data_IF_871005999379
#
_entry.id   IF_871005999379
#
_cell.length_a   1.000
_cell.length_b   1.000
_cell.length_c   1.000
_cell.angle_alpha   90.00
_cell.angle_beta   90.00
_cell.angle_gamma   90.00
#
_symmetry.space_group_name_H-M   'P 1'
#
loop_
_entity.id
_entity.type
_entity.pdbx_description
1 polymer ?
#
# COMPACT_ATOMS: atom_id res chain seq x y z
N UNK A 1 -45.97 23.30 -21.65
CA UNK A 1 -45.94 23.81 -19.83
C UNK A 1 -46.45 22.56 -19.16
N UNK A 2 -46.53 22.06 -18.00
CA UNK A 2 -47.09 20.84 -17.41
C UNK A 2 -47.74 21.57 -16.60
N UNK A 3 -49.07 21.52 -16.15
CA UNK A 3 -50.05 21.62 -15.08
C UNK A 3 -49.51 21.89 -13.94
N UNK A 4 -49.70 22.90 -13.00
CA UNK A 4 -48.71 23.06 -11.88
C UNK A 4 -49.92 22.27 -10.54
N UNK A 5 -50.42 21.36 -11.09
CA UNK A 5 -51.14 20.33 -10.22
C UNK A 5 -50.24 19.02 -10.38
N UNK A 6 -49.48 18.61 -11.15
CA UNK A 6 -49.04 17.67 -11.21
C UNK A 6 -47.08 17.88 -11.12
N UNK A 7 -46.74 19.32 -10.53
CA UNK A 7 -45.36 19.01 -10.02
C UNK A 7 -45.30 18.54 -8.74
N UNK A 8 -44.31 17.68 -8.16
CA UNK A 8 -43.99 17.16 -7.00
C UNK A 8 -43.71 18.51 -6.15
N UNK A 9 -44.24 18.40 -4.77
CA UNK A 9 -43.71 19.85 -3.71
C UNK A 9 -42.52 19.56 -3.77
N UNK A 10 -41.46 19.15 -4.35
CA UNK A 10 -39.77 19.28 -3.98
C UNK A 10 -39.65 19.51 -5.49
N UNK A 11 -40.31 20.15 -6.30
CA UNK A 11 -39.54 20.40 -7.09
C UNK A 11 -39.08 22.21 -7.11
N UNK A 12 -37.41 22.27 -8.14
CA UNK A 12 -37.41 23.25 -7.70
C UNK A 12 -37.90 24.55 -8.43
N UNK A 13 -37.77 25.40 -8.25
CA UNK A 13 -39.12 26.60 -9.20
C UNK A 13 -38.11 27.90 -9.16
N UNK A 14 -37.04 27.49 -8.36
CA UNK A 14 -36.03 28.99 -8.91
C UNK A 14 -34.42 28.40 -8.79
N UNK A 15 -33.44 29.03 -9.36
CA UNK A 15 -32.12 28.67 -9.89
C UNK A 15 -31.14 28.85 -9.00
N UNK A 16 -31.74 29.35 -7.62
CA UNK A 16 -30.75 29.65 -6.35
C UNK A 16 -30.86 28.02 -5.21
N UNK A 17 -31.57 27.39 -5.87
CA UNK A 17 -31.74 26.17 -4.98
C UNK A 17 -30.77 25.21 -5.51
N UNK A 18 -30.26 24.82 -6.69
CA UNK A 18 -29.49 24.38 -7.23
C UNK A 18 -27.98 24.64 -7.45
N UNK A 19 -27.33 26.40 -6.95
CA UNK A 19 -26.89 27.18 -6.96
C UNK A 19 -25.23 26.14 -6.12
N UNK A 20 -24.49 25.90 -6.53
CA UNK A 20 -23.21 24.82 -6.50
C UNK A 20 -23.60 24.00 -5.85
N UNK A 21 -24.92 22.64 -6.33
CA UNK A 21 -25.74 21.84 -6.96
C UNK A 21 -24.80 20.92 -7.59
N UNK A 22 -24.52 19.62 -7.66
CA UNK A 22 -24.72 19.02 -8.68
C UNK A 22 -25.34 17.63 -8.89
N UNK A 23 -25.92 17.30 -10.45
CA UNK A 23 -26.96 16.40 -10.29
C UNK A 23 -26.70 14.87 -10.13
N UNK A 24 -27.15 14.02 -9.14
CA UNK A 24 -26.85 13.35 -8.79
C UNK A 24 -26.86 11.56 -10.15
N UNK A 25 -27.12 12.03 -10.81
CA UNK A 25 -27.39 11.21 -12.25
C UNK A 25 -27.84 12.19 -13.80
N UNK A 26 -27.75 11.56 -14.53
CA UNK A 26 -28.05 12.37 -15.95
C UNK A 26 -29.36 12.72 -16.21
N UNK A 27 -29.82 13.96 -16.66
CA UNK A 27 -30.91 14.53 -16.41
C UNK A 27 -31.58 14.16 -17.81
N UNK A 28 -32.42 13.70 -18.37
CA UNK A 28 -33.07 13.91 -20.05
C UNK A 28 -33.66 14.99 -20.11
N UNK A 29 -33.57 15.75 -21.37
CA UNK A 29 -34.31 16.92 -21.41
C UNK A 29 -36.07 17.00 -21.33
N UNK A 30 -36.51 17.74 -20.47
CA UNK A 30 -37.74 18.12 -20.30
C UNK A 30 -38.29 17.21 -18.87
N UNK A 31 -37.31 16.36 -18.21
CA UNK A 31 -37.53 16.20 -16.83
C UNK A 31 -37.66 17.18 -16.05
N UNK A 32 -38.65 17.38 -15.07
CA UNK A 32 -39.24 17.73 -13.35
C UNK A 32 -37.86 17.63 -12.82
N UNK A 33 -37.04 18.62 -12.74
CA UNK A 33 -36.02 18.52 -11.29
C UNK A 33 -36.98 18.78 -9.97
N UNK A 34 -36.42 18.25 -8.94
CA UNK A 34 -36.61 17.82 -7.92
C UNK A 34 -35.38 17.82 -6.73
N UNK A 35 -35.45 18.67 -5.93
CA UNK A 35 -34.39 19.31 -4.81
C UNK A 35 -33.89 17.93 -4.44
N UNK A 36 -34.05 16.64 -4.16
CA UNK A 36 -33.36 15.49 -3.82
C UNK A 36 -32.50 15.07 -5.32
N UNK A 37 -32.66 15.39 -6.33
CA UNK A 37 -31.63 15.25 -7.45
C UNK A 37 -30.65 15.96 -7.68
N UNK A 38 -30.10 16.57 -6.46
CA UNK A 38 -28.94 17.82 -6.75
C UNK A 38 -28.04 17.14 -4.95
N UNK A 39 -26.92 17.34 -5.25
CA UNK A 39 -26.24 17.02 -3.84
C UNK A 39 -25.07 18.52 -3.64
N UNK A 40 -25.09 18.42 -2.61
CA UNK A 40 -24.12 19.59 -2.29
C UNK A 40 -22.90 19.50 -2.80
N UNK A 41 -22.19 20.24 -4.05
CA UNK A 41 -20.96 19.90 -4.17
C UNK A 41 -19.64 20.33 -3.44
N UNK A 42 -19.97 20.60 -1.93
CA UNK A 42 -19.40 20.41 -1.08
C UNK A 42 -18.60 19.20 -0.44
N UNK A 43 -17.95 18.31 -1.61
CA UNK A 43 -16.88 17.60 -1.02
C UNK A 43 -15.73 18.22 -0.23
N UNK A 44 -15.93 18.70 0.54
CA UNK A 44 -14.29 19.15 1.16
C UNK A 44 -13.62 18.50 0.58
N UNK A 45 -13.05 18.51 -0.31
CA UNK A 45 -11.74 17.64 -1.14
C UNK A 45 -10.45 18.36 -0.42
N UNK A 46 -10.29 17.14 0.65
CA UNK A 46 -9.29 17.41 1.32
C UNK A 46 -8.02 16.70 0.39
N UNK A 47 -7.31 18.02 0.50
CA UNK A 47 -6.49 17.75 -0.46
C UNK A 47 -5.40 16.60 -0.10
N UNK A 48 -4.72 15.79 -0.09
CA UNK A 48 -3.74 14.56 0.04
C UNK A 48 -2.72 15.53 0.87
N UNK A 49 -2.30 16.92 0.62
CA UNK A 49 -1.69 17.72 1.53
C UNK A 49 -2.38 17.38 3.57
N UNK A 50 -3.85 17.69 3.19
CA UNK A 50 -4.44 18.20 4.54
C UNK A 50 -4.51 16.38 5.32
N UNK A 51 -4.63 15.58 4.10
CA UNK A 51 -4.31 14.11 4.95
C UNK A 51 -3.33 13.80 5.79
N UNK A 52 -2.36 14.43 5.27
CA UNK A 52 -0.53 14.33 6.04
C UNK A 52 -0.75 15.50 7.43
N UNK A 53 -1.23 14.39 8.45
CA UNK A 53 -1.91 14.55 9.51
C UNK A 53 0.07 15.01 10.23
N UNK A 54 0.80 14.86 10.15
CA UNK A 54 1.98 15.28 10.35
C UNK A 54 2.79 16.34 9.62
N UNK A 55 3.10 17.29 10.05
CA UNK A 55 3.34 18.44 9.16
C UNK A 55 5.18 18.31 9.16
N UNK A 56 6.06 17.05 10.11
CA UNK A 56 7.04 16.74 9.89
C UNK A 56 7.44 15.49 8.86
N UNK A 57 6.10 15.07 7.93
CA UNK A 57 5.97 13.90 7.21
C UNK A 57 6.14 14.44 5.62
N UNK A 58 6.50 13.61 4.86
CA UNK A 58 6.02 13.86 3.43
C UNK A 58 5.27 12.79 3.20
N UNK A 59 4.58 13.00 1.70
CA UNK A 59 4.53 12.05 0.82
C UNK A 59 4.89 11.44 0.11
N UNK A 60 5.18 10.24 -0.02
CA UNK A 60 6.33 9.70 -1.10
C UNK A 60 5.59 8.77 -1.66
N UNK A 61 5.12 8.58 -3.03
CA UNK A 61 5.04 7.81 -4.06
C UNK A 61 5.87 6.69 -4.78
N UNK A 62 6.44 5.20 -5.12
CA UNK A 62 6.67 4.21 -5.58
C UNK A 62 5.83 3.08 -6.43
N UNK A 63 6.79 3.00 -7.08
CA UNK A 63 6.37 1.66 -7.79
C UNK A 63 6.43 0.14 -7.21
N UNK A 64 5.58 -0.31 -6.87
CA UNK A 64 5.94 -2.09 -6.63
C UNK A 64 4.69 -2.72 -7.20
N UNK A 65 5.33 -4.23 -7.60
CA UNK A 65 4.38 -5.05 -8.20
C UNK A 65 3.26 -5.76 -7.47
N UNK A 66 2.67 -6.33 -7.88
CA UNK A 66 1.59 -6.91 -7.14
C UNK A 66 2.23 -8.40 -6.10
N UNK A 67 3.71 -9.10 -6.82
CA UNK A 67 4.23 -9.89 -5.61
C UNK A 67 4.60 -9.45 -4.70
N UNK A 68 5.31 -8.23 -4.56
CA UNK A 68 5.96 -7.49 -3.47
C UNK A 68 4.80 -6.53 -2.84
N UNK A 69 3.42 -6.43 -2.95
CA UNK A 69 2.37 -5.79 -2.48
C UNK A 69 1.25 -6.68 -1.96
N UNK A 70 1.72 -7.78 -1.51
CA UNK A 70 0.87 -8.25 -0.61
C UNK A 70 -0.64 -8.94 -2.12
N UNK A 71 -0.39 -9.15 -3.03
CA UNK A 71 -1.36 -9.77 -4.33
C UNK A 71 -2.08 -8.95 -4.60
N UNK A 72 -1.92 -6.93 -4.06
CA UNK A 72 -2.70 -5.94 -4.81
C UNK A 72 -3.33 -5.78 -3.22
N UNK A 73 -3.84 -6.58 -2.46
CA UNK A 73 -4.95 -6.36 -1.08
C UNK A 73 -4.89 -4.86 -0.02
N UNK A 74 -3.60 -4.26 -0.71
CA UNK A 74 -3.15 -3.30 0.14
C UNK A 74 -4.02 -1.84 -0.09
N UNK A 75 -4.94 -1.78 0.83
CA UNK A 75 -5.51 -0.19 0.56
C UNK A 75 -4.87 0.51 1.37
N UNK A 76 -5.93 2.07 1.11
CA UNK A 76 -5.11 3.38 1.92
C UNK A 76 -5.89 3.48 3.60
N UNK A 77 -4.68 3.68 4.20
CA UNK A 77 -4.92 3.67 5.70
C UNK A 77 -4.06 1.94 6.20
N UNK A 78 -3.70 1.22 5.40
CA UNK A 78 -3.02 -0.37 6.11
C UNK A 78 -1.63 0.41 6.31
N UNK A 79 -0.98 -0.12 7.07
CA UNK A 79 0.30 0.07 7.67
C UNK A 79 1.46 -1.60 7.16
N UNK A 80 2.11 -1.46 6.92
CA UNK A 80 3.44 -2.34 6.30
C UNK A 80 4.78 -1.96 6.64
N UNK A 81 5.18 -3.43 6.81
CA UNK A 81 6.74 -3.76 6.66
C UNK A 81 7.47 -3.54 5.51
N UNK A 82 8.08 -2.49 5.37
CA UNK A 82 9.22 -2.75 4.25
C UNK A 82 10.61 -3.33 4.21
N UNK A 83 10.94 -4.40 3.30
CA UNK A 83 11.98 -5.04 3.09
C UNK A 83 12.58 -4.54 1.63
N UNK A 84 13.63 -4.99 1.59
CA UNK A 84 14.29 -5.08 1.00
C UNK A 84 15.74 -6.21 0.67
N UNK A 85 16.07 -6.58 -0.51
CA UNK A 85 17.35 -7.54 -0.42
C UNK A 85 18.63 -6.45 -0.68
N UNK A 86 19.52 -6.77 -0.01
CA UNK A 86 21.23 -6.25 0.27
C UNK A 86 21.67 -7.37 -1.02
N UNK A 87 21.90 -6.30 -2.34
CA UNK A 87 23.08 -7.79 -2.99
C UNK A 87 24.65 -7.48 -2.26
N UNK A 88 24.61 -8.59 -2.12
CA UNK A 88 26.19 -8.66 -1.78
C UNK A 88 26.97 -9.21 -3.15
N UNK A 89 27.95 -8.23 -3.90
CA UNK A 89 28.48 -8.73 -5.08
C UNK A 89 29.77 -9.25 -4.81
N UNK A 90 29.97 -10.37 -5.88
CA UNK A 90 30.48 -11.39 -5.36
C UNK A 90 32.63 -11.10 -5.85
N UNK A 91 32.47 -10.06 -5.47
CA UNK A 91 33.70 -9.66 -6.13
C UNK A 91 35.33 -10.57 -5.42
N UNK A 92 35.14 -11.95 -5.63
CA UNK A 92 35.37 -13.21 -5.04
C UNK A 92 37.05 -12.34 -4.48
N UNK A 93 36.79 -12.63 -3.30
CA UNK A 93 38.35 -12.63 -2.93
C UNK A 93 38.35 -14.11 -2.30
N UNK A 94 39.91 -14.56 -2.50
CA UNK A 94 40.00 -16.22 -2.20
C UNK A 94 39.82 -16.95 -1.26
N UNK A 95 39.39 -16.26 -0.51
CA UNK A 95 38.84 -16.49 0.98
C UNK A 95 37.58 -15.96 1.31
N UNK A 96 36.44 -15.79 0.37
CA UNK A 96 35.05 -15.52 0.28
C UNK A 96 34.61 -17.00 0.83
N UNK A 97 33.93 -17.35 1.90
CA UNK A 97 33.02 -18.32 2.29
C UNK A 97 31.78 -18.70 1.18
N UNK A 98 31.57 -17.78 0.70
CA UNK A 98 30.20 -17.79 -0.28
C UNK A 98 30.71 -17.55 -1.89
N UNK A 99 32.21 -18.35 -2.09
CA UNK A 99 32.53 -18.70 -3.10
C UNK A 99 32.00 -20.28 -3.34
N UNK A 100 30.85 -20.27 -4.38
CA UNK A 100 30.68 -21.49 -4.58
C UNK A 100 31.28 -22.27 -5.63
N UNK A 101 32.11 -22.79 -5.55
CA UNK A 101 33.14 -23.80 -6.28
C UNK A 101 31.96 -25.15 -6.61
N UNK A 102 31.44 -24.90 -7.42
CA UNK A 102 30.28 -25.96 -8.06
C UNK A 102 30.70 -27.31 -7.51
N UNK A 103 31.54 -27.45 -6.79
CA UNK A 103 32.01 -29.01 -6.26
C UNK A 103 31.25 -29.38 -4.67
N UNK A 104 31.45 -27.80 -4.08
CA UNK A 104 30.76 -27.97 -2.83
C UNK A 104 29.63 -27.79 -3.01
N UNK A 105 28.53 -27.62 -3.60
CA UNK A 105 27.01 -27.28 -3.88
C UNK A 105 26.41 -28.90 -3.92
N UNK A 106 26.90 -30.08 -4.40
CA UNK A 106 26.82 -31.65 -4.48
C UNK A 106 26.95 -32.19 -2.78
N UNK A 107 27.53 -31.81 -2.21
CA UNK A 107 27.34 -32.72 -0.77
C UNK A 107 26.64 -32.08 -0.03
N UNK A 108 25.44 -32.58 0.46
CA UNK A 108 23.99 -32.02 1.55
C UNK A 108 24.75 -32.24 3.03
N UNK A 109 25.03 -30.94 3.30
CA UNK A 109 25.85 -30.73 4.62
C UNK A 109 26.58 -29.58 4.52
N UNK A 110 26.92 -28.42 3.38
CA UNK A 110 27.84 -27.34 3.67
C UNK A 110 27.32 -26.28 3.78
N UNK A 111 28.04 -25.20 4.45
CA UNK A 111 27.63 -23.79 4.54
C UNK A 111 27.15 -23.46 3.46
N UNK A 112 25.77 -22.70 4.18
CA UNK A 112 24.70 -21.89 3.12
C UNK A 112 24.61 -20.69 2.50
N UNK A 113 25.07 -19.92 1.39
CA UNK A 113 25.10 -19.00 1.11
C UNK A 113 23.74 -17.77 0.83
N UNK A 114 23.78 -17.47 1.63
CA UNK A 114 22.55 -16.30 1.26
C UNK A 114 22.94 -15.27 -0.26
N UNK A 115 23.06 -15.27 -1.17
CA UNK A 115 23.83 -13.86 -1.82
C UNK A 115 23.11 -12.44 -1.80
N UNK A 116 21.69 -12.70 -1.14
CA UNK A 116 20.98 -11.73 -1.49
C UNK A 116 19.98 -11.35 -0.32
N UNK A 117 20.40 -11.35 0.97
CA UNK A 117 19.90 -11.64 2.13
C UNK A 117 18.70 -10.38 2.63
N UNK A 118 17.23 -10.37 3.10
CA UNK A 118 16.38 -9.51 3.24
C UNK A 118 16.53 -8.78 4.18
N UNK A 119 16.35 -7.70 4.40
CA UNK A 119 16.72 -6.60 5.56
C UNK A 119 15.33 -5.90 5.54
N UNK A 120 15.01 -5.68 7.02
CA UNK A 120 14.26 -4.78 7.27
C UNK A 120 14.31 -3.37 7.42
N UNK A 121 13.68 -2.09 6.44
CA UNK A 121 13.95 -0.80 5.91
C UNK A 121 13.67 -0.19 7.26
N UNK A 122 11.96 -0.62 6.66
CA UNK A 122 11.42 0.41 7.76
C UNK A 122 9.94 -0.84 8.61
N UNK A 123 9.38 -0.56 9.34
CA UNK A 123 8.67 -1.01 9.84
C UNK A 123 7.01 -0.06 10.31
N UNK A 124 5.86 -0.70 10.16
CA UNK A 124 4.48 -0.17 10.09
C UNK A 124 4.56 1.62 9.60
N UNK A 125 4.81 1.47 8.90
CA UNK A 125 4.73 2.83 7.48
C UNK A 125 3.48 2.75 7.16
N UNK A 126 2.58 4.02 6.95
CA UNK A 126 1.46 3.96 7.11
C UNK A 126 1.06 4.32 5.48
N UNK A 127 0.12 3.73 4.60
CA UNK A 127 0.14 3.63 3.16
C UNK A 127 -1.06 5.32 3.66
N UNK A 128 -0.81 5.76 2.28
CA UNK A 128 -2.05 7.14 2.81
C UNK A 128 -2.71 6.91 1.10
N UNK A 129 -2.56 6.19 -0.10
CA UNK A 129 -2.87 5.88 -1.14
C UNK A 129 -2.08 4.79 -1.68
N UNK A 130 -3.25 4.02 -2.64
CA UNK A 130 -2.75 2.74 -3.93
C UNK A 130 -3.56 3.24 -5.33
N UNK A 131 -3.02 3.40 -5.91
CA UNK A 131 -3.20 3.91 -7.07
C UNK A 131 -3.63 5.14 -7.39
N UNK A 132 -5.06 5.45 -7.52
CA UNK A 132 -5.51 6.80 -7.40
C UNK A 132 -6.60 6.81 -6.04
N UNK A 133 -6.24 5.53 -5.41
CA UNK A 133 -7.11 5.73 -4.36
C UNK A 133 -7.02 6.04 -2.95
N UNK A 134 -7.18 7.11 -2.51
CA UNK A 134 -6.29 7.55 -0.90
C UNK A 134 -7.09 7.48 0.07
N UNK A 135 -6.85 7.20 1.13
CA UNK A 135 -7.46 6.72 2.53
C UNK A 135 -8.81 7.81 3.16
N UNK A 136 -9.83 7.44 3.09
CA UNK A 136 -10.73 8.08 3.13
C UNK A 136 -10.84 8.90 4.68
N UNK A 137 -11.38 9.72 4.68
CA UNK A 137 -11.51 10.33 6.19
C UNK A 137 -12.65 10.50 6.51
N UNK A 138 -12.57 10.34 8.27
CA UNK A 138 -13.77 10.39 9.09
C UNK A 138 -15.26 11.47 8.47
N UNK A 139 -16.29 11.01 7.60
CA UNK A 139 -17.15 11.80 7.16
C UNK A 139 -16.53 12.42 5.70
N UNK A 140 -16.11 11.62 4.62
CA UNK A 140 -15.76 11.61 3.55
C UNK A 140 -16.35 10.13 3.14
N UNK A 141 -17.15 10.47 2.16
CA UNK A 141 -18.24 9.76 1.06
C UNK A 141 -16.87 9.27 0.19
N UNK A 142 -16.67 7.61 -0.75
CA UNK A 142 -15.82 7.12 -1.71
C UNK A 142 -16.90 7.99 -3.00
N UNK A 143 -16.08 8.91 -3.77
CA UNK A 143 -16.85 9.00 -5.06
C UNK A 143 -17.75 8.16 -5.64
N UNK A 144 -18.83 8.36 -6.09
CA UNK A 144 -19.66 7.53 -6.87
C UNK A 144 -18.90 7.07 -7.98
N UNK A 145 -18.50 5.55 -8.42
CA UNK A 145 -17.86 5.27 -9.72
C UNK A 145 -18.25 5.76 -10.52
N UNK A 146 -18.00 6.56 -11.71
CA UNK A 146 -18.83 6.35 -12.46
C UNK A 146 -18.25 5.14 -13.70
N UNK A 147 -19.18 4.04 -13.74
CA UNK A 147 -19.17 2.96 -14.53
C UNK A 147 -18.03 2.00 -13.33
N UNK A 148 -18.11 0.68 -14.22
CA UNK A 148 -17.50 -0.37 -13.47
C UNK A 148 -16.06 -0.40 -13.60
N UNK A 149 -15.39 0.51 -12.30
CA UNK A 149 -13.90 0.46 -12.13
C UNK A 149 -13.54 -0.75 -11.61
N UNK A 150 -12.98 -1.30 -12.50
CA UNK A 150 -12.28 -2.26 -11.83
C UNK A 150 -10.90 -1.91 -11.23
N UNK A 151 -10.75 -2.58 -9.44
CA UNK A 151 -9.62 -1.81 -8.99
C UNK A 151 -8.66 -2.56 -9.86
N UNK A 152 -7.99 -1.17 -10.46
CA UNK A 152 -6.75 -1.48 -11.14
C UNK A 152 -5.24 -1.16 -10.04
N UNK A 153 -5.30 -1.99 -9.25
CA UNK A 153 -3.84 -1.48 -8.30
C UNK A 153 -2.92 -1.55 -9.46
N UNK A 154 -2.39 -0.26 -9.57
CA UNK A 154 -1.53 0.30 -10.84
C UNK A 154 0.17 -0.19 -10.18
N UNK A 155 -0.37 -1.12 -9.21
CA UNK A 155 1.60 -0.86 -8.13
C UNK A 155 1.46 -0.01 -7.90
N UNK A 156 0.95 1.94 -7.86
CA UNK A 156 1.42 2.92 -6.86
C UNK A 156 0.91 2.73 -5.91
N UNK A 157 2.00 3.32 -4.73
CA UNK A 157 1.74 2.74 -3.33
C UNK A 157 2.25 4.59 -2.91
N UNK A 158 1.70 5.06 -2.45
CA UNK A 158 1.55 6.47 -1.46
C UNK A 158 1.85 6.03 -0.15
N UNK A 159 2.75 6.65 0.52
CA UNK A 159 3.55 6.50 2.20
C UNK A 159 3.69 7.69 2.60
N UNK A 160 3.30 7.80 3.56
CA UNK A 160 3.62 9.23 4.73
C UNK A 160 4.71 8.26 5.99
N UNK A 161 5.69 9.31 5.58
CA UNK A 161 6.93 8.59 6.20
C UNK A 161 7.77 10.20 6.22
N UNK A 162 8.98 10.30 7.37
CA UNK A 162 9.65 11.44 7.08
C UNK A 162 10.54 12.10 5.93
N UNK A 163 10.87 12.72 6.01
CA UNK A 163 12.16 13.23 4.78
C UNK A 163 12.88 12.66 4.67
N UNK A 164 13.95 12.06 5.78
CA UNK A 164 15.01 11.13 5.88
C UNK A 164 14.78 10.05 5.73
N UNK A 165 13.71 8.89 5.94
CA UNK A 165 13.43 8.37 5.90
C UNK A 165 13.07 7.80 3.76
N UNK A 166 12.61 9.15 3.26
CA UNK A 166 11.90 9.11 2.18
C UNK A 166 13.12 9.10 1.30
N UNK A 167 14.43 9.37 2.04
CA UNK A 167 15.66 9.60 0.86
C UNK A 167 16.55 7.86 1.04
N UNK A 168 16.37 7.48 2.08
CA UNK A 168 16.73 5.77 2.54
C UNK A 168 15.52 5.03 1.33
N UNK A 169 14.49 5.27 1.12
CA UNK A 169 13.33 4.59 0.04
C UNK A 169 13.97 4.83 -0.82
N UNK A 170 14.35 6.18 -1.24
CA UNK A 170 14.50 6.31 -2.82
C UNK A 170 15.52 5.84 -2.93
N UNK A 171 16.74 5.69 -2.75
CA UNK A 171 17.58 5.03 -2.83
C UNK A 171 17.69 3.38 -3.10
N UNK A 172 16.85 2.96 -2.32
CA UNK A 172 16.47 1.43 -2.68
C UNK A 172 15.82 1.08 -4.05
N UNK A 173 15.28 2.00 -5.56
CA UNK A 173 14.73 2.17 -6.19
C UNK A 173 15.62 2.07 -7.30
N UNK A 174 16.82 1.23 -7.54
CA UNK A 174 17.93 1.29 -8.24
C UNK A 174 17.77 -0.08 -8.56
N UNK A 175 17.67 -1.32 -7.84
CA UNK A 175 18.10 -2.35 -7.13
C UNK A 175 16.74 -3.65 -7.16
N UNK A 176 17.03 -4.61 -6.79
CA UNK A 176 16.20 -5.74 -6.62
C UNK A 176 14.28 -5.16 -5.89
N UNK A 177 14.44 -4.09 -5.47
CA UNK A 177 13.10 -3.42 -5.57
C UNK A 177 12.45 -3.84 -3.53
N UNK A 178 11.76 -3.23 -3.46
CA UNK A 178 10.80 -3.26 -1.71
C UNK A 178 10.12 -4.05 -2.19
N UNK A 179 9.94 -4.86 -0.78
CA UNK A 179 8.96 -5.56 -0.41
C UNK A 179 8.07 -5.28 0.32
N UNK A 180 6.97 -5.28 0.22
CA UNK A 180 5.97 -4.69 1.48
C UNK A 180 5.15 -6.07 2.32
N UNK A 181 5.06 -5.83 3.37
CA UNK A 181 4.34 -7.03 4.05
C UNK A 181 2.97 -6.48 4.72
N UNK A 182 1.92 -6.67 4.97
CA UNK A 182 0.94 -6.27 5.49
C UNK A 182 1.09 -6.09 7.32
N UNK A 183 0.65 -5.38 8.50
CA UNK A 183 0.91 -5.89 9.19
C UNK A 183 -0.40 -5.32 10.19
N UNK A 184 -0.93 -6.20 11.28
CA UNK A 184 -2.07 -6.50 12.02
C UNK A 184 -2.14 -4.98 12.67
N UNK A 185 -3.45 -4.67 13.08
CA UNK A 185 -3.88 -3.37 13.51
C UNK A 185 -2.78 -3.12 14.99
N UNK A 186 -2.53 -4.23 15.77
CA UNK A 186 -1.93 -3.96 17.02
C UNK A 186 -0.46 -4.33 16.64
N UNK A 187 -0.15 -4.94 15.71
CA UNK A 187 1.51 -4.93 15.22
C UNK A 187 2.20 -3.80 16.26
N UNK A 188 3.08 -4.12 17.04
CA UNK A 188 4.41 -3.41 17.44
C UNK A 188 5.64 -3.90 17.11
N UNK A 189 6.33 -2.98 16.75
CA UNK A 189 7.72 -2.88 15.84
C UNK A 189 8.64 -3.17 16.63
N UNK A 190 9.67 -4.37 16.53
CA UNK A 190 10.20 -4.93 17.58
C UNK A 190 11.85 -5.15 16.38
N UNK A 191 12.73 -5.07 16.70
CA UNK A 191 14.03 -4.97 16.15
C UNK A 191 14.14 -6.44 14.92
N UNK A 192 14.14 -6.25 13.94
CA UNK A 192 14.15 -7.31 13.48
C UNK A 192 15.72 -7.33 12.48
N UNK A 193 16.77 -8.80 13.54
CA UNK A 193 17.80 -8.96 12.30
C UNK A 193 18.06 -9.04 10.91
N UNK A 194 19.08 -8.70 10.28
CA UNK A 194 18.87 -9.12 8.61
C UNK A 194 19.39 -10.53 9.14
N UNK A 195 18.68 -11.18 7.53
CA UNK A 195 18.96 -12.46 7.09
C UNK A 195 20.64 -13.23 7.18
N UNK A 196 20.64 -14.03 7.90
CA UNK A 196 22.40 -14.29 7.34
C UNK A 196 23.05 -14.34 6.49
N UNK A 197 23.60 -13.76 5.88
CA UNK A 197 24.84 -14.35 4.74
C UNK A 197 25.27 -15.79 4.32
N UNK A 198 25.36 -15.99 5.38
CA UNK A 198 26.42 -17.36 6.02
C UNK A 198 25.41 -18.16 7.14
N UNK A 199 24.87 -19.16 6.98
CA UNK A 199 24.53 -19.99 7.87
C UNK A 199 24.56 -21.39 7.76
N UNK A 200 24.85 -22.16 8.96
CA UNK A 200 25.05 -24.29 8.55
C UNK A 200 23.50 -24.44 8.33
N UNK A 201 22.76 -23.52 8.84
CA UNK A 201 21.16 -24.59 8.63
C UNK A 201 20.12 -23.78 8.43
N UNK A 202 19.20 -23.96 7.10
CA UNK A 202 18.24 -23.18 7.10
C UNK A 202 17.14 -23.87 8.35
N UNK A 203 16.11 -22.43 8.26
CA UNK A 203 14.86 -22.46 9.58
C UNK A 203 14.33 -23.64 9.62
N UNK A 204 13.81 -24.63 8.14
CA UNK A 204 13.52 -25.82 8.11
C UNK A 204 13.99 -26.97 8.47
N UNK A 205 15.63 -27.09 8.80
CA UNK A 205 16.23 -27.99 9.02
C UNK A 205 16.51 -27.82 10.69
N UNK A 206 16.18 -26.38 11.28
CA UNK A 206 16.21 -26.69 12.94
C UNK A 206 14.99 -27.02 13.52
N UNK A 207 15.18 -28.25 14.47
CA UNK A 207 13.88 -28.71 15.09
C UNK A 207 13.21 -27.64 15.90
N UNK A 208 14.10 -26.38 16.36
CA UNK A 208 13.13 -25.85 17.18
C UNK A 208 12.67 -24.13 16.33
N UNK A 209 12.49 -24.46 14.84
CA UNK A 209 12.49 -23.60 14.15
C UNK A 209 11.18 -24.15 12.73
N UNK A 210 11.30 -25.57 12.95
CA UNK A 210 10.38 -25.80 11.84
C UNK A 210 9.19 -25.04 11.00
N UNK A 211 8.45 -24.32 11.52
CA UNK A 211 7.88 -23.62 11.02
C UNK A 211 7.87 -22.06 11.79
N UNK A 212 7.77 -21.06 10.55
CA UNK A 212 7.50 -19.73 11.16
C UNK A 212 7.30 -19.06 12.26
N UNK A 213 6.32 -19.97 12.80
CA UNK A 213 5.18 -19.79 14.58
C UNK A 213 5.92 -20.47 15.46
N UNK A 214 7.33 -21.14 15.06
CA UNK A 214 7.94 -22.54 16.18
C UNK A 214 7.42 -23.87 16.17
N UNK A 215 7.57 -24.86 16.96
CA UNK A 215 7.48 -26.03 17.12
C UNK A 215 6.24 -26.57 17.09
N UNK A 216 5.27 -25.80 17.68
CA UNK A 216 3.77 -25.84 17.40
C UNK A 216 3.16 -25.14 16.33
N UNK A 217 3.71 -24.76 15.34
CA UNK A 217 2.78 -24.38 13.88
C UNK A 217 2.07 -22.90 14.82
N UNK A 218 0.86 -22.49 13.63
CA UNK A 218 0.20 -21.41 14.03
C UNK A 218 -0.97 -21.49 14.89
N UNK A 219 -0.66 -20.89 16.13
CA UNK A 219 -1.61 -21.28 17.25
C UNK A 219 -2.95 -20.51 16.95
N UNK A 220 -3.04 -19.55 16.67
CA UNK A 220 -4.40 -18.55 16.28
C UNK A 220 -5.74 -19.45 15.46
#
# INVERSE_FOLDING_TARGET
QIPQDFVPNTAITTGDEIKNKVAAFDLAPGTVVVRDMFVDQSQTTITFRQRLKNKDHVAMSFAVDDVRSVGGFLVAGDEVNMMINQQIDNEAGENDPCVIDETQARQGGGTICTLTPARMLYQKVQILAVGNTAALEPGEEAAAPEGKQTKTNTGLITINVPPEASLWIASQNGGAGVYLALVAEDYEPEAVPPVPAITDKLPGEDENKLTPYGPDGNTE
#
